data_IF_352584311869
#
_entry.id   IF_352584311869
#
_cell.length_a   1.000
_cell.length_b   1.000
_cell.length_c   1.000
_cell.angle_alpha   90.00
_cell.angle_beta   90.00
_cell.angle_gamma   90.00
#
_symmetry.space_group_name_H-M   'P 1'
#
loop_
_entity.id
_entity.type
_entity.pdbx_description
1 polymer ?
#
# COMPACT_ATOMS: atom_id res chain seq x y z
N UNK A 1 15.94 -42.95 29.66
CA UNK A 1 14.95 -41.91 29.40
C UNK A 1 14.61 -41.03 30.00
N UNK A 2 14.98 -39.76 29.71
CA UNK A 2 13.54 -38.59 30.14
C UNK A 2 14.20 -37.25 30.22
N UNK A 3 15.49 -36.88 29.34
CA UNK A 3 16.11 -35.25 28.97
C UNK A 3 16.28 -34.88 27.53
N UNK A 4 15.68 -35.70 26.70
CA UNK A 4 16.40 -35.71 25.04
C UNK A 4 14.82 -35.77 24.53
N UNK A 5 13.89 -35.68 25.24
CA UNK A 5 12.22 -35.65 24.30
C UNK A 5 11.38 -34.36 24.03
N UNK A 6 12.28 -33.17 24.75
CA UNK A 6 11.71 -32.01 24.80
C UNK A 6 11.68 -30.79 23.88
N UNK A 7 13.42 -30.78 23.06
CA UNK A 7 13.94 -29.83 22.53
C UNK A 7 12.96 -29.88 20.55
N UNK A 8 12.01 -30.83 20.35
CA UNK A 8 11.83 -31.48 19.12
C UNK A 8 10.12 -31.13 18.73
N UNK A 9 9.69 -31.02 19.83
CA UNK A 9 8.19 -30.47 19.82
C UNK A 9 7.61 -29.02 19.81
N UNK A 10 8.75 -27.69 19.94
CA UNK A 10 8.51 -26.53 19.49
C UNK A 10 8.80 -25.85 18.56
N UNK A 11 8.51 -26.40 17.35
CA UNK A 11 8.98 -26.24 16.53
C UNK A 11 7.97 -26.17 15.31
N UNK A 12 7.06 -26.93 15.53
CA UNK A 12 5.80 -27.11 15.03
C UNK A 12 4.71 -26.28 15.47
N UNK A 13 4.21 -25.48 16.50
CA UNK A 13 3.16 -24.76 16.89
C UNK A 13 3.27 -23.30 16.46
N UNK A 14 2.16 -22.61 15.82
CA UNK A 14 1.87 -21.61 14.99
C UNK A 14 3.02 -20.76 14.51
N UNK A 15 2.84 -21.24 13.01
CA UNK A 15 3.15 -20.07 12.10
C UNK A 15 2.00 -19.48 11.74
N UNK A 16 0.80 -18.83 12.77
CA UNK A 16 -0.11 -17.85 12.55
C UNK A 16 0.49 -16.64 11.99
N UNK A 17 0.52 -16.38 10.65
CA UNK A 17 0.86 -15.02 10.52
C UNK A 17 0.01 -14.01 10.95
N UNK A 18 0.78 -13.00 11.63
CA UNK A 18 0.04 -12.16 12.27
C UNK A 18 -0.33 -11.29 11.23
N UNK A 19 -1.57 -10.67 11.14
CA UNK A 19 -1.75 -9.24 10.70
C UNK A 19 -0.63 -8.63 11.17
N UNK A 20 0.89 -8.33 10.47
CA UNK A 20 1.76 -7.50 10.56
C UNK A 20 1.54 -6.28 9.58
N UNK A 21 1.53 -4.78 10.22
CA UNK A 21 1.40 -3.99 9.59
C UNK A 21 3.56 -3.59 9.51
N UNK A 22 3.51 -3.66 7.93
CA UNK A 22 5.00 -3.42 7.96
C UNK A 22 5.33 -2.16 6.93
N UNK A 23 6.19 -1.18 7.39
CA UNK A 23 6.63 -0.52 6.83
C UNK A 23 7.70 -0.90 5.82
N UNK A 24 7.47 -0.62 4.35
CA UNK A 24 7.96 -1.18 3.09
C UNK A 24 9.24 0.03 2.10
N UNK A 25 10.14 0.02 2.65
CA UNK A 25 11.33 1.23 2.22
C UNK A 25 11.47 1.39 0.81
N UNK A 26 12.25 1.97 0.09
CA UNK A 26 12.41 2.53 -1.38
C UNK A 26 13.20 1.05 -1.53
N UNK A 27 12.45 0.79 -2.42
CA UNK A 27 12.95 -0.76 -3.66
C UNK A 27 12.56 -1.81 -3.08
N UNK A 28 12.06 -1.96 -1.52
CA UNK A 28 11.97 -2.69 -0.76
C UNK A 28 10.39 -3.91 -0.96
N UNK A 29 10.41 -4.85 -0.67
CA UNK A 29 9.06 -5.88 -1.14
C UNK A 29 8.42 -6.11 -0.56
N UNK A 30 7.13 -6.28 0.06
CA UNK A 30 6.34 -7.30 1.31
C UNK A 30 5.71 -7.92 0.29
N UNK A 31 5.18 -9.19 0.80
CA UNK A 31 4.02 -10.44 0.18
C UNK A 31 3.12 -10.59 1.04
N UNK A 32 2.53 -10.25 1.24
CA UNK A 32 0.67 -10.87 1.58
C UNK A 32 0.52 -11.92 1.40
N UNK A 33 -0.07 -12.89 2.09
CA UNK A 33 -0.23 -14.11 1.76
C UNK A 33 -1.72 -14.45 1.96
N UNK A 34 -3.04 -15.20 1.34
CA UNK A 34 -4.08 -15.34 1.93
C UNK A 34 -4.82 -14.03 3.20
N UNK A 35 -4.61 -12.93 2.30
CA UNK A 35 -5.24 -12.03 3.26
C UNK A 35 -6.41 -11.45 2.88
N UNK A 36 -7.47 -11.41 3.52
CA UNK A 36 -8.34 -11.01 3.61
C UNK A 36 -8.84 -9.74 2.83
N UNK A 37 -7.97 -8.66 3.50
CA UNK A 37 -7.68 -7.68 2.95
C UNK A 37 -6.24 -6.80 3.12
N UNK A 38 -5.76 -5.87 2.23
CA UNK A 38 -4.31 -5.69 2.57
C UNK A 38 -4.89 -3.98 2.60
N UNK A 39 -4.42 -3.33 3.21
CA UNK A 39 -4.48 -1.70 3.68
C UNK A 39 -3.11 -1.11 3.00
N UNK A 40 -2.80 -0.09 2.13
CA UNK A 40 -1.74 0.56 1.69
C UNK A 40 -2.02 1.62 1.81
N UNK A 41 -0.79 2.38 2.92
CA UNK A 41 -0.96 3.91 3.32
C UNK A 41 0.42 4.26 3.26
N UNK A 42 0.24 5.87 2.73
CA UNK A 42 1.83 6.60 3.30
C UNK A 42 1.00 8.14 3.99
N UNK A 43 2.31 8.40 4.46
CA UNK A 43 2.30 9.35 5.51
C UNK A 43 2.24 10.53 4.99
N UNK A 44 1.64 11.77 4.86
CA UNK A 44 1.91 13.32 4.38
C UNK A 44 2.48 13.53 4.85
N UNK A 45 3.44 14.28 4.22
CA UNK A 45 4.85 15.06 4.19
C UNK A 45 4.61 16.73 4.27
N UNK A 46 5.36 17.37 4.71
CA UNK A 46 4.84 18.62 4.66
C UNK A 46 6.19 18.80 3.45
N UNK A 47 6.05 20.20 2.78
CA UNK A 47 6.27 20.49 1.48
C UNK A 47 7.37 21.28 2.20
N UNK A 48 8.67 21.21 1.75
CA UNK A 48 9.62 22.27 1.46
C UNK A 48 9.90 23.03 0.56
N UNK A 49 9.11 24.61 0.92
CA UNK A 49 9.93 25.45 -0.70
C UNK A 49 10.72 26.25 -0.54
N UNK A 50 11.74 25.59 -0.46
CA UNK A 50 12.75 26.10 -1.03
C UNK A 50 13.62 26.20 -1.90
N UNK A 51 13.10 25.40 -2.88
CA UNK A 51 13.41 25.57 -4.68
C UNK A 51 13.41 26.86 -5.43
N UNK A 52 14.10 27.27 -6.47
CA UNK A 52 14.35 28.03 -7.05
C UNK A 52 12.99 29.07 -7.54
N UNK A 53 11.95 28.44 -7.67
CA UNK A 53 10.45 28.94 -8.03
C UNK A 53 9.68 29.08 -7.20
N UNK A 54 10.16 28.82 -5.68
CA UNK A 54 8.71 28.79 -4.85
C UNK A 54 7.96 26.88 -4.96
N UNK A 55 8.92 26.15 -5.68
CA UNK A 55 8.10 24.63 -5.87
C UNK A 55 8.80 24.36 -4.41
N UNK A 56 8.24 22.90 -4.05
CA UNK A 56 9.07 22.01 -3.17
C UNK A 56 9.86 21.44 -3.75
N UNK A 57 10.95 21.76 -3.28
CA UNK A 57 12.19 20.59 -2.91
C UNK A 57 12.01 19.22 -2.57
N UNK A 58 10.86 18.72 -2.11
CA UNK A 58 10.83 17.58 -1.15
C UNK A 58 9.72 16.94 -2.53
N UNK A 59 9.76 15.43 -1.96
CA UNK A 59 8.34 14.99 -2.19
C UNK A 59 7.45 14.77 -0.99
N UNK A 60 6.38 15.09 -1.36
CA UNK A 60 5.17 15.34 -0.36
C UNK A 60 4.43 14.31 0.45
N UNK A 61 5.08 13.20 0.45
CA UNK A 61 4.52 11.72 0.93
C UNK A 61 3.88 10.78 -0.29
N UNK A 62 4.06 11.32 -1.48
CA UNK A 62 3.84 10.57 -2.48
C UNK A 62 4.61 9.05 -2.61
N UNK A 63 3.49 7.91 -2.59
CA UNK A 63 3.50 6.56 -2.49
C UNK A 63 3.53 6.06 -4.04
N UNK A 64 4.81 5.25 -4.56
CA UNK A 64 4.21 4.62 -5.69
C UNK A 64 4.97 3.18 -5.77
N UNK A 65 3.73 2.00 -6.28
CA UNK A 65 4.05 1.01 -6.23
C UNK A 65 3.57 0.18 -6.91
N UNK A 66 3.77 -1.33 -7.34
CA UNK A 66 3.91 -2.01 -8.01
C UNK A 66 3.21 -3.63 -7.32
N UNK A 67 1.83 -3.47 -7.80
CA UNK A 67 1.07 -4.36 -7.04
C UNK A 67 0.94 -6.18 -7.65
N UNK A 68 1.91 -6.91 -7.73
CA UNK A 68 1.32 -7.93 -8.24
C UNK A 68 0.74 -9.33 -7.47
N UNK A 69 -0.37 -9.75 -7.98
CA UNK A 69 -1.12 -10.45 -7.55
C UNK A 69 -0.71 -12.07 -8.17
N UNK A 70 -0.85 -12.97 -7.53
CA UNK A 70 -1.05 -14.20 -8.00
C UNK A 70 -2.19 -15.06 -8.76
N UNK A 71 -3.28 -14.03 -8.23
CA UNK A 71 -4.74 -14.81 -8.75
C UNK A 71 -5.16 -14.45 -9.79
N UNK A 72 -4.80 -13.73 -10.52
CA UNK A 72 -5.02 -13.15 -12.05
C UNK A 72 -3.67 -13.17 -13.01
N UNK A 73 -2.07 -13.01 -12.33
CA UNK A 73 -0.85 -13.06 -12.73
C UNK A 73 -0.77 -11.34 -13.06
N UNK A 74 -1.54 -10.73 -12.23
CA UNK A 74 -1.75 -9.18 -12.96
C UNK A 74 -0.60 -8.01 -12.37
N UNK A 75 -0.01 -7.37 -12.84
CA UNK A 75 0.61 -6.60 -12.33
C UNK A 75 0.02 -5.01 -12.28
N UNK A 76 -0.08 -4.38 -11.07
CA UNK A 76 -0.72 -3.38 -11.38
C UNK A 76 0.08 -2.09 -10.91
N UNK A 77 -0.04 -0.65 -11.20
CA UNK A 77 0.92 0.10 -10.64
C UNK A 77 -0.35 0.87 -10.06
N UNK A 78 0.16 1.26 -8.53
CA UNK A 78 -0.88 1.61 -7.37
C UNK A 78 0.15 3.62 -7.09
N UNK A 79 -0.44 4.05 -7.50
CA UNK A 79 -0.10 5.46 -6.58
C UNK A 79 -0.67 6.53 -5.82
N UNK A 80 -0.38 6.77 -4.23
CA UNK A 80 -1.43 7.82 -3.24
C UNK A 80 -0.63 9.27 -3.45
N UNK A 81 -1.01 9.63 -3.32
CA UNK A 81 -0.43 11.67 -3.44
C UNK A 81 -1.61 12.15 -2.12
N UNK A 82 -1.71 11.88 -0.72
CA UNK A 82 -2.18 12.59 0.43
C UNK A 82 -2.04 14.25 0.26
N UNK A 83 -1.10 14.64 -0.12
CA UNK A 83 -0.53 16.11 -0.10
C UNK A 83 -1.19 16.48 -1.39
N UNK A 84 -1.59 15.92 -2.81
CA UNK A 84 -1.71 16.33 -3.95
C UNK A 84 -3.36 16.97 -4.17
N UNK A 85 -3.11 18.19 -4.40
CA UNK A 85 -4.66 18.78 -4.48
C UNK A 85 -5.00 19.07 -5.30
N UNK A 86 -6.18 19.26 -6.15
CA UNK A 86 -6.38 19.03 -7.91
C UNK A 86 -8.02 20.60 -7.06
N UNK A 87 -8.31 20.66 -5.80
CA UNK A 87 -9.54 21.33 -5.51
C UNK A 87 -9.03 22.72 -6.42
N UNK A 88 -10.61 23.29 -6.82
CA UNK A 88 -10.54 24.25 -7.55
C UNK A 88 -9.86 25.42 -6.94
N UNK A 89 -9.00 26.53 -7.24
CA UNK A 89 -8.54 27.34 -6.59
C UNK A 89 -9.72 28.59 -6.35
N UNK A 90 -10.60 28.72 -5.17
CA UNK A 90 -12.01 29.35 -5.10
C UNK A 90 -10.85 30.78 -4.45
N UNK A 91 -9.70 30.82 -4.12
CA UNK A 91 -8.68 32.22 -3.26
C UNK A 91 -8.48 33.59 -4.35
N UNK A 92 -8.55 33.28 -5.66
CA UNK A 92 -8.22 34.96 -6.02
C UNK A 92 -9.50 35.45 -6.59
N UNK A 93 -10.30 34.51 -6.69
CA UNK A 93 -11.85 35.74 -7.07
C UNK A 93 -13.18 35.21 -6.14
N UNK A 94 -12.56 34.46 -4.79
CA UNK A 94 -13.45 34.24 -3.60
C UNK A 94 -15.00 33.60 -4.10
N UNK A 95 -15.06 32.95 -4.94
CA UNK A 95 -15.94 31.86 -5.97
C UNK A 95 -17.12 33.00 -6.61
N UNK A 96 -16.94 34.47 -7.00
CA UNK A 96 -17.37 34.80 -8.03
C UNK A 96 -17.86 34.70 -9.49
N UNK A 97 -16.65 33.74 -10.17
CA UNK A 97 -17.25 33.39 -10.87
C UNK A 97 -18.52 32.37 -11.01
N UNK A 98 -19.14 31.67 -9.76
CA UNK A 98 -20.52 31.21 -9.50
C UNK A 98 -19.74 29.49 -9.82
N UNK A 99 -18.45 29.23 -10.00
CA UNK A 99 -18.33 27.72 -10.01
C UNK A 99 -18.09 27.53 -8.62
N UNK A 100 -19.23 26.03 -8.22
CA UNK A 100 -18.77 25.30 -7.18
C UNK A 100 -17.53 25.15 -7.28
N UNK A 101 -16.87 24.70 -6.14
CA UNK A 101 -15.76 24.27 -5.75
C UNK A 101 -16.16 22.53 -5.95
N UNK A 102 -14.86 22.26 -7.16
CA UNK A 102 -14.37 21.00 -7.69
C UNK A 102 -13.29 20.05 -7.50
N UNK A 103 -13.13 18.98 -7.19
CA UNK A 103 -11.94 18.31 -7.08
C UNK A 103 -11.70 17.79 -5.65
N UNK A 104 -10.86 17.46 -5.15
CA UNK A 104 -10.30 17.08 -4.04
C UNK A 104 -8.99 16.96 -3.63
N UNK A 105 -8.44 16.42 -2.42
CA UNK A 105 -7.20 15.87 -1.74
C UNK A 105 -6.74 14.45 -2.92
N UNK A 106 -5.58 14.57 -3.16
CA UNK A 106 -5.59 13.11 -3.27
C UNK A 106 -5.50 12.11 -2.32
N UNK A 107 -5.43 10.48 -2.53
CA UNK A 107 -5.55 9.77 -1.53
C UNK A 107 -4.76 9.18 -0.40
N UNK A 108 -4.51 9.49 0.59
CA UNK A 108 -3.39 8.63 1.32
C UNK A 108 -3.19 7.36 1.55
N UNK A 109 -4.99 6.62 1.29
CA UNK A 109 -4.80 5.06 1.64
C UNK A 109 -5.72 4.19 0.59
N UNK A 110 -5.54 3.25 0.42
CA UNK A 110 -6.16 2.61 -0.25
C UNK A 110 -6.44 1.15 0.08
N UNK A 111 -7.87 0.21 0.48
CA UNK A 111 -7.63 -0.93 0.75
C UNK A 111 -8.12 -2.08 -0.21
N UNK A 112 -7.06 -3.43 -0.43
CA UNK A 112 -7.55 -4.19 -1.08
C UNK A 112 -8.30 -4.98 -0.63
N UNK A 113 -9.56 -5.04 -0.81
CA UNK A 113 -10.60 -6.58 -0.50
C UNK A 113 -9.99 -7.87 -1.27
N UNK A 114 -10.02 -9.06 -0.52
CA UNK A 114 -9.71 -10.15 -1.05
C UNK A 114 -11.14 -10.22 -2.41
N UNK A 115 -11.27 -10.88 -3.26
CA UNK A 115 -11.70 -11.48 -4.14
C UNK A 115 -12.00 -12.71 -4.48
N UNK A 116 -13.28 -13.76 -3.78
CA UNK A 116 -13.31 -14.98 -3.86
C UNK A 116 -13.80 -15.82 -5.36
N UNK A 117 -13.16 -15.46 -6.24
CA UNK A 117 -13.64 -16.09 -7.46
C UNK A 117 -12.33 -16.76 -8.12
N UNK A 118 -11.07 -16.49 -7.42
CA UNK A 118 -9.33 -17.42 -7.69
C UNK A 118 -9.00 -18.85 -7.41
N UNK A 119 -10.44 -19.95 -7.16
CA UNK A 119 -9.32 -20.85 -6.72
C UNK A 119 -10.80 -21.83 -7.25
N UNK A 120 -10.59 -22.08 -8.70
CA UNK A 120 -11.45 -23.39 -9.20
C UNK A 120 -11.33 -25.03 -8.82
N UNK A 121 -10.13 -24.88 -8.14
CA UNK A 121 -9.93 -26.15 -7.58
C UNK A 121 -9.84 -27.40 -8.26
N UNK A 122 -8.95 -27.16 -9.72
CA UNK A 122 -8.55 -28.60 -10.96
C UNK A 122 -7.32 -27.79 -11.49
N UNK A 123 -6.90 -26.89 -11.03
CA UNK A 123 -5.81 -26.33 -12.12
C UNK A 123 -4.65 -25.99 -11.54
N UNK A 124 -3.13 -26.94 -11.64
CA UNK A 124 -1.96 -26.60 -11.89
C UNK A 124 -1.06 -25.52 -11.08
N UNK A 125 -1.87 -24.25 -11.10
CA UNK A 125 -1.14 -23.22 -10.71
C UNK A 125 -2.27 -22.67 -9.90
N UNK A 126 -1.90 -22.75 -8.11
CA UNK A 126 -2.08 -22.54 -6.76
C UNK A 126 -2.10 -21.74 -6.46
N UNK A 127 -2.68 -20.38 -6.36
CA UNK A 127 -2.82 -19.20 -6.32
C UNK A 127 -2.70 -18.91 -4.84
N UNK A 128 -1.79 -18.77 -4.16
CA UNK A 128 -1.54 -19.00 -3.10
C UNK A 128 -1.94 -18.04 -2.10
N UNK A 129 -2.99 -16.99 -2.73
CA UNK A 129 -3.35 -15.93 -2.62
C UNK A 129 -2.57 -14.56 -2.41
N UNK A 130 -1.50 -15.27 -2.85
CA UNK A 130 -0.04 -14.24 -2.38
C UNK A 130 -0.12 -12.55 -3.22
N UNK A 131 0.02 -11.68 -2.89
CA UNK A 131 -0.26 -10.61 -3.29
C UNK A 131 1.01 -9.83 -2.68
N UNK A 132 2.32 -9.35 -3.94
CA UNK A 132 3.31 -8.80 -3.39
C UNK A 132 3.54 -7.41 -3.92
N UNK A 133 3.95 -6.33 -3.02
CA UNK A 133 3.60 -5.39 -3.30
C UNK A 133 5.23 -4.49 -3.51
N UNK A 134 5.83 -3.90 -4.16
CA UNK A 134 7.00 -3.30 -4.57
C UNK A 134 7.20 -1.95 -4.30
N UNK A 135 8.07 -0.93 -3.22
CA UNK A 135 7.67 0.26 -3.09
C UNK A 135 8.83 0.59 -4.04
N UNK A 136 8.36 1.74 -5.21
CA UNK A 136 8.88 2.09 -6.47
C UNK A 136 9.55 3.54 -6.29
N UNK A 137 8.56 3.85 -5.04
CA UNK A 137 8.74 5.55 -4.60
C UNK A 137 9.68 5.96 -4.13
N UNK A 138 9.85 7.30 -3.90
CA UNK A 138 10.82 7.84 -2.83
C UNK A 138 10.31 7.43 -1.24
N UNK A 139 9.01 7.78 -1.03
CA UNK A 139 8.63 7.74 0.46
C UNK A 139 8.39 5.99 1.30
N UNK A 140 8.11 5.96 2.00
CA UNK A 140 8.19 4.85 2.94
C UNK A 140 6.34 4.77 2.92
N UNK A 141 5.97 2.99 2.95
CA UNK A 141 4.68 2.96 2.87
C UNK A 141 4.25 1.81 3.98
N UNK A 142 2.90 1.84 4.64
CA UNK A 142 2.74 1.19 5.61
C UNK A 142 1.51 0.29 4.65
N UNK A 143 2.09 -1.00 4.95
CA UNK A 143 1.18 -2.45 4.39
C UNK A 143 0.59 -3.16 5.76
N UNK A 144 -0.26 -3.40 5.91
CA UNK A 144 -0.82 -3.80 6.45
C UNK A 144 -1.75 -5.18 6.29
N UNK A 145 -1.67 -6.43 6.39
CA UNK A 145 -2.06 -7.40 5.67
C UNK A 145 -2.91 -8.12 6.96
N UNK A 146 -4.56 -8.34 6.70
CA UNK A 146 -5.02 -9.07 7.42
C UNK A 146 -6.21 -10.04 7.12
#
# INVERSE_FOLDING_TARGET
MKKILFFTLICFVSFVVSAQAKEVKTGESVSCKDAKSIEISVAQIAGEFNDKNGYTSNDRGTANLVVWKSSNFTTVPLTLGPADNNMSVVGADQGHTGLAPRGSMGKDKVVLTHQPEFSRGDSIGDISGEVRITNTGTNAVNIDCM
#
